data_IF_003371427741
#
_entry.id   IF_003371427741
#
_cell.length_a   1.000
_cell.length_b   1.000
_cell.length_c   1.000
_cell.angle_alpha   90.00
_cell.angle_beta   90.00
_cell.angle_gamma   90.00
#
_symmetry.space_group_name_H-M   'P 1'
#
loop_
_entity.id
_entity.type
_entity.pdbx_description
1 polymer ?
#
# COMPACT_ATOMS: atom_id res chain seq x y z
N UNK A 1 -26.96 -32.14 -29.81
CA UNK A 1 -25.82 -32.16 -29.30
C UNK A 1 -25.00 -30.66 -29.30
N UNK A 2 -25.81 -29.73 -30.33
CA UNK A 2 -25.21 -28.42 -30.65
C UNK A 2 -25.61 -27.34 -29.45
N UNK A 3 -26.90 -28.05 -28.68
CA UNK A 3 -27.51 -26.62 -27.54
C UNK A 3 -26.25 -27.27 -26.06
N UNK A 4 -25.98 -28.68 -25.69
CA UNK A 4 -24.48 -28.13 -24.79
C UNK A 4 -23.52 -27.74 -25.05
N UNK A 5 -23.20 -27.38 -26.25
CA UNK A 5 -21.84 -27.41 -27.13
C UNK A 5 -21.97 -25.70 -26.97
N UNK A 6 -22.83 -24.91 -27.14
CA UNK A 6 -22.88 -23.55 -27.54
C UNK A 6 -23.66 -23.48 -25.79
N UNK A 7 -23.87 -24.10 -25.28
CA UNK A 7 -23.88 -23.87 -23.64
C UNK A 7 -22.84 -23.62 -23.36
N UNK A 8 -22.16 -24.53 -23.14
CA UNK A 8 -20.92 -24.68 -22.74
C UNK A 8 -19.94 -23.92 -22.83
N UNK A 9 -20.33 -22.66 -24.17
CA UNK A 9 -19.00 -22.23 -25.43
C UNK A 9 -19.61 -20.55 -24.26
N UNK A 10 -21.14 -20.05 -24.22
CA UNK A 10 -21.17 -19.32 -23.50
C UNK A 10 -21.06 -19.20 -22.06
N UNK A 11 -20.79 -20.58 -21.40
CA UNK A 11 -20.51 -20.13 -20.04
C UNK A 11 -18.91 -20.08 -19.58
N UNK A 12 -18.01 -20.54 -20.87
CA UNK A 12 -16.57 -20.34 -20.85
C UNK A 12 -16.43 -18.91 -21.12
N UNK A 13 -17.47 -18.22 -21.99
CA UNK A 13 -17.49 -16.56 -22.62
C UNK A 13 -17.52 -16.17 -21.46
N UNK A 14 -18.60 -16.09 -20.54
CA UNK A 14 -19.09 -15.24 -19.19
C UNK A 14 -18.17 -15.59 -18.35
N UNK A 15 -17.78 -16.45 -17.89
CA UNK A 15 -16.35 -16.40 -17.11
C UNK A 15 -15.23 -15.95 -17.74
N UNK A 16 -15.11 -16.29 -18.86
CA UNK A 16 -13.95 -14.92 -19.20
C UNK A 16 -13.85 -13.43 -18.62
N UNK A 17 -15.52 -13.10 -19.30
CA UNK A 17 -15.78 -11.61 -18.95
C UNK A 17 -15.21 -11.43 -17.85
N UNK A 18 -16.25 -11.96 -16.87
CA UNK A 18 -15.74 -12.10 -15.40
C UNK A 18 -14.52 -11.71 -14.98
N UNK A 19 -13.71 -12.77 -15.04
CA UNK A 19 -12.29 -12.74 -14.70
C UNK A 19 -11.27 -11.12 -16.06
N UNK A 20 -12.02 -11.23 -16.64
CA UNK A 20 -11.62 -10.44 -17.27
C UNK A 20 -11.70 -8.78 -16.50
N UNK A 21 -12.91 -8.53 -16.21
CA UNK A 21 -13.71 -7.47 -15.42
C UNK A 21 -13.03 -7.47 -13.78
N UNK A 22 -12.36 -8.38 -13.43
CA UNK A 22 -11.78 -8.45 -12.40
C UNK A 22 -10.74 -8.21 -12.07
N UNK A 23 -10.03 -8.80 -13.11
CA UNK A 23 -8.74 -7.96 -13.74
C UNK A 23 -8.16 -6.66 -13.92
N UNK A 24 -9.08 -6.02 -14.90
CA UNK A 24 -8.96 -4.38 -14.93
C UNK A 24 -9.48 -3.90 -14.10
N UNK A 25 -10.31 -4.26 -12.93
CA UNK A 25 -10.74 -3.27 -11.45
C UNK A 25 -9.45 -3.74 -11.00
N UNK A 26 -8.64 -4.57 -10.66
CA UNK A 26 -7.78 -4.52 -9.75
C UNK A 26 -6.86 -3.89 -10.59
N UNK A 27 -6.50 -3.75 -11.71
CA UNK A 27 -5.11 -2.91 -12.26
C UNK A 27 -5.53 -1.50 -12.29
N UNK A 28 -6.58 -1.28 -11.95
CA UNK A 28 -7.22 0.56 -11.83
C UNK A 28 -7.12 0.76 -10.53
N UNK A 29 -7.15 0.20 -9.58
CA UNK A 29 -6.94 0.21 -8.07
C UNK A 29 -5.89 -0.07 -7.96
N UNK A 30 -4.85 -0.57 -8.27
CA UNK A 30 -3.12 -0.83 -7.92
C UNK A 30 -2.64 0.52 -8.94
N UNK A 31 -3.36 1.15 -10.24
CA UNK A 31 -2.82 2.57 -10.43
C UNK A 31 -3.21 3.47 -9.71
N UNK A 32 -4.26 3.36 -9.08
CA UNK A 32 -4.71 4.19 -8.01
C UNK A 32 -4.06 4.31 -6.93
N UNK A 33 -3.64 3.44 -6.11
CA UNK A 33 -2.56 3.01 -5.47
C UNK A 33 -1.20 3.88 -5.41
N UNK A 34 -0.36 3.47 -6.67
CA UNK A 34 0.90 3.79 -6.80
C UNK A 34 1.10 5.49 -7.30
N UNK A 35 -0.20 6.36 -7.85
CA UNK A 35 -0.89 7.45 -7.68
C UNK A 35 -0.62 8.18 -6.50
N UNK A 36 -1.58 7.93 -5.69
CA UNK A 36 -1.50 8.12 -4.32
C UNK A 36 0.10 8.11 -3.39
N UNK A 37 0.60 6.95 -3.51
CA UNK A 37 1.77 6.98 -3.07
C UNK A 37 2.75 8.11 -3.82
N UNK A 38 2.74 8.07 -4.85
CA UNK A 38 3.66 9.23 -5.71
C UNK A 38 3.24 10.33 -4.86
N UNK A 39 1.89 10.89 -5.18
CA UNK A 39 1.27 12.07 -4.64
C UNK A 39 1.37 12.55 -3.31
N UNK A 40 1.61 11.52 -2.01
CA UNK A 40 2.01 11.19 -0.94
C UNK A 40 3.83 11.79 -0.39
N UNK A 41 4.62 10.73 -1.34
CA UNK A 41 5.62 11.19 -1.37
C UNK A 41 6.55 12.54 -2.22
N UNK A 42 5.92 13.17 -3.17
CA UNK A 42 5.70 14.92 -3.87
C UNK A 42 5.46 15.51 -2.63
N UNK A 43 4.34 15.76 -2.05
CA UNK A 43 4.02 16.27 -1.08
C UNK A 43 4.80 16.53 -0.14
N UNK A 44 5.16 15.24 0.67
CA UNK A 44 6.39 15.23 1.91
C UNK A 44 7.53 15.76 1.26
N UNK A 45 7.80 15.57 0.32
CA UNK A 45 9.16 16.14 -0.27
C UNK A 45 9.16 18.08 -0.16
N UNK A 46 7.77 18.09 -0.75
CA UNK A 46 7.39 19.43 -0.70
C UNK A 46 7.02 20.40 0.99
N UNK A 47 7.24 19.67 2.04
CA UNK A 47 6.83 19.84 2.95
C UNK A 47 5.12 19.67 3.36
N UNK A 48 4.18 19.18 2.51
CA UNK A 48 3.05 19.11 2.79
C UNK A 48 2.79 18.22 3.38
N UNK A 49 3.14 18.33 4.78
CA UNK A 49 3.31 17.21 5.64
C UNK A 49 1.34 16.46 5.41
N UNK A 50 0.84 17.27 5.87
CA UNK A 50 -0.82 16.56 6.51
C UNK A 50 -1.58 16.31 4.91
N UNK A 51 -1.19 17.03 3.84
CA UNK A 51 -1.56 15.94 2.65
C UNK A 51 -0.86 14.55 2.25
N UNK A 52 0.61 14.18 2.79
CA UNK A 52 1.19 13.12 2.68
C UNK A 52 0.88 12.50 3.57
N UNK A 53 0.46 12.96 4.38
CA UNK A 53 0.05 11.25 5.29
C UNK A 53 -1.49 11.27 5.13
N UNK A 54 -2.26 12.03 4.45
CA UNK A 54 -3.90 11.59 4.12
C UNK A 54 -3.33 10.63 2.84
N UNK A 55 -2.58 10.78 1.83
CA UNK A 55 -2.50 10.31 0.23
C UNK A 55 -2.00 8.99 1.05
N UNK A 56 -0.93 8.84 1.85
CA UNK A 56 -0.28 7.53 2.12
C UNK A 56 -1.62 6.93 3.02
N UNK A 57 -2.44 7.09 3.75
CA UNK A 57 -3.25 6.96 4.82
C UNK A 57 -4.46 6.41 3.17
N UNK A 58 -4.58 7.49 2.84
CA UNK A 58 -6.31 6.60 1.41
C UNK A 58 -5.33 5.39 0.44
N UNK A 59 -3.80 5.57 -0.03
CA UNK A 59 -3.66 4.22 -0.72
C UNK A 59 -3.59 3.07 0.71
N UNK A 60 -3.54 2.91 1.97
CA UNK A 60 -3.21 2.00 2.33
C UNK A 60 -4.93 1.43 2.26
N UNK A 61 -5.27 2.46 2.58
CA UNK A 61 -7.11 2.02 2.56
C UNK A 61 -7.55 0.95 0.94
N UNK A 62 -7.24 1.37 0.06
CA UNK A 62 -6.96 1.20 -1.44
C UNK A 62 -6.13 -0.41 -1.01
N UNK A 63 -4.99 -0.41 -0.41
CA UNK A 63 -4.14 -1.75 -0.93
C UNK A 63 -4.83 -2.59 0.17
N UNK A 64 -5.20 -2.26 0.93
CA UNK A 64 -6.17 -3.05 2.18
C UNK A 64 -7.32 -3.96 1.18
N UNK A 65 -8.30 -2.86 0.20
CA UNK A 65 -9.53 -3.71 0.12
C UNK A 65 -8.80 -4.57 -1.24
N UNK A 66 -7.31 -4.88 -1.94
CA UNK A 66 -7.35 -5.88 -2.69
C UNK A 66 -6.23 -6.62 -1.79
N UNK A 67 -6.20 -6.97 -0.85
CA UNK A 67 -4.96 -7.25 0.05
C UNK A 67 -3.61 -7.12 -0.63
N UNK A 68 -3.35 -6.37 -0.98
CA UNK A 68 -1.97 -5.57 -1.32
C UNK A 68 -0.78 -5.38 -0.09
N UNK A 69 -0.55 -6.50 0.44
CA UNK A 69 0.18 -6.02 1.75
C UNK A 69 1.62 -5.41 2.01
N UNK A 70 1.95 -5.31 0.70
CA UNK A 70 3.51 -4.95 -0.02
C UNK A 70 3.26 -3.60 0.31
N UNK A 71 2.28 -2.52 -0.44
CA UNK A 71 1.66 -1.09 -0.37
C UNK A 71 1.04 -0.80 0.65
N UNK A 72 0.35 -1.51 1.54
CA UNK A 72 0.15 -1.28 3.27
C UNK A 72 0.97 -0.76 3.60
N UNK A 73 2.44 -2.01 4.16
CA UNK A 73 3.80 -1.60 4.05
C UNK A 73 4.40 -0.44 4.18
N UNK A 74 4.57 0.14 2.89
CA UNK A 74 5.11 0.86 2.65
C UNK A 74 4.27 2.37 2.77
N UNK A 75 3.17 2.45 2.70
CA UNK A 75 1.93 3.63 3.31
C UNK A 75 1.96 3.69 4.81
N UNK A 76 2.35 2.83 5.54
CA UNK A 76 2.76 2.81 6.72
C UNK A 76 4.13 2.95 6.92
N UNK A 77 5.10 3.11 6.60
CA UNK A 77 6.36 3.60 6.44
C UNK A 77 6.56 4.91 5.89
N UNK A 78 6.01 5.07 5.40
CA UNK A 78 6.07 6.66 4.60
C UNK A 78 4.92 7.54 6.04
N UNK A 79 3.86 7.22 6.17
CA UNK A 79 3.78 8.00 7.29
C UNK A 79 4.13 8.33 8.05
N UNK A 80 5.37 6.97 9.29
CA UNK A 80 6.28 7.21 10.01
C UNK A 80 7.22 8.22 9.34
N UNK A 81 7.52 8.53 8.34
CA UNK A 81 8.57 9.96 7.76
C UNK A 81 7.70 11.10 8.02
N UNK A 82 6.54 11.16 7.61
CA UNK A 82 5.56 12.12 7.56
C UNK A 82 5.54 12.63 9.28
N UNK A 83 5.33 11.62 10.49
CA UNK A 83 5.44 12.70 11.51
C UNK A 83 6.78 12.64 11.43
N UNK A 84 8.04 11.87 11.62
CA UNK A 84 9.39 12.58 11.61
C UNK A 84 9.77 13.81 11.41
N UNK A 85 9.01 14.53 9.80
CA UNK A 85 9.19 15.38 9.26
C UNK A 85 8.56 16.70 10.11
N UNK A 86 7.32 16.42 11.21
CA UNK A 86 6.51 17.08 11.54
C UNK A 86 7.23 17.14 13.44
N UNK A 87 8.14 16.21 13.43
CA UNK A 87 8.99 16.54 14.38
C UNK A 87 8.54 15.59 15.78
N UNK A 88 6.96 14.83 15.70
CA UNK A 88 6.05 13.85 16.04
C UNK A 88 6.84 12.56 16.41
N UNK A 89 8.19 12.72 17.08
CA UNK A 89 8.97 11.50 16.85
C UNK A 89 8.22 10.10 17.68
N UNK A 90 7.00 10.48 19.02
CA UNK A 90 6.05 9.34 19.46
C UNK A 90 5.57 8.21 18.25
N UNK A 91 4.85 9.13 17.26
CA UNK A 91 3.87 9.07 16.29
C UNK A 91 5.08 8.02 14.92
N UNK A 92 6.19 8.89 15.15
CA UNK A 92 6.68 8.29 14.22
C UNK A 92 7.23 6.42 14.30
N UNK A 93 7.67 6.82 15.47
CA UNK A 93 8.48 5.81 16.41
C UNK A 93 7.71 4.33 16.10
N UNK A 94 6.00 4.64 16.69
CA UNK A 94 4.59 3.93 16.20
C UNK A 94 4.53 2.98 15.07
N UNK A 95 4.47 4.08 14.02
CA UNK A 95 4.32 3.69 12.78
C UNK A 95 5.63 3.31 12.11
N UNK A 96 6.67 3.21 12.46
CA UNK A 96 7.62 2.61 11.95
C UNK A 96 8.33 1.23 12.52
N UNK A 97 7.50 0.93 13.73
CA UNK A 97 7.86 -0.16 14.33
C UNK A 97 6.63 -1.02 13.88
N UNK A 98 5.26 -0.53 13.43
CA UNK A 98 4.07 -1.32 12.54
C UNK A 98 4.77 -1.01 11.20
N UNK A 99 5.48 -0.73 10.29
CA UNK A 99 5.47 -1.03 9.74
C UNK A 99 6.74 -2.10 9.44
N UNK A 100 7.94 -2.11 10.14
CA UNK A 100 8.61 -3.21 10.58
C UNK A 100 7.86 -4.65 10.46
N UNK A 101 6.97 -4.33 11.69
CA UNK A 101 6.06 -6.01 11.73
C UNK A 101 5.63 -6.31 10.37
N UNK A 102 4.78 -5.49 9.77
CA UNK A 102 4.35 -5.82 8.50
C UNK A 102 5.32 -6.42 7.61
N UNK A 103 6.17 -5.65 6.89
CA UNK A 103 7.19 -5.77 6.64
C UNK A 103 7.83 -7.49 6.09
N UNK A 104 7.79 -7.91 8.08
CA UNK A 104 8.33 -8.99 8.41
C UNK A 104 6.89 -10.56 8.49
N UNK A 105 5.81 -10.01 8.51
CA UNK A 105 4.69 -10.43 7.61
C UNK A 105 5.04 -11.41 6.55
N UNK A 106 5.05 -10.26 5.41
CA UNK A 106 5.18 -10.39 4.44
C UNK A 106 6.85 -10.49 3.56
N UNK A 107 7.62 -11.66 4.75
CA UNK A 107 9.06 -11.93 4.34
C UNK A 107 9.88 -10.73 3.49
N UNK A 108 9.53 -9.41 3.36
CA UNK A 108 10.36 -8.49 3.33
C UNK A 108 11.35 -7.64 4.06
N UNK A 109 12.52 -8.69 4.21
CA UNK A 109 13.55 -8.31 5.36
C UNK A 109 14.22 -7.18 5.01
N UNK A 110 14.06 -6.40 3.64
CA UNK A 110 14.60 -5.43 3.08
C UNK A 110 13.47 -4.08 3.85
N UNK A 111 12.77 -3.79 3.63
CA UNK A 111 11.44 -3.29 4.28
C UNK A 111 11.79 -3.27 5.42
N UNK A 112 11.46 -4.08 6.36
CA UNK A 112 11.79 -4.45 7.97
C UNK A 112 12.66 -3.88 8.42
N UNK A 113 14.07 -4.13 7.72
CA UNK A 113 15.62 -3.43 8.14
C UNK A 113 15.46 -2.06 8.10
N UNK A 114 14.89 -1.44 7.27
CA UNK A 114 14.93 0.41 6.69
C UNK A 114 13.64 0.59 7.81
N UNK A 115 12.40 -0.18 8.27
CA UNK A 115 11.61 0.50 9.04
C UNK A 115 12.12 0.33 10.66
N UNK A 116 13.18 -0.55 11.03
CA UNK A 116 13.53 -0.65 12.39
C UNK A 116 15.06 0.40 12.28
N UNK A 117 15.90 0.43 11.35
CA UNK A 117 16.67 1.52 11.39
C UNK A 117 16.41 2.56 11.46
N UNK A 118 15.50 3.12 11.09
CA UNK A 118 14.42 4.40 10.97
C UNK A 118 13.86 4.74 12.21
N UNK A 119 13.10 3.43 12.88
CA UNK A 119 12.76 3.71 14.65
C UNK A 119 13.79 3.83 15.56
N UNK A 120 15.14 3.11 15.51
CA UNK A 120 16.16 2.82 15.98
C UNK A 120 16.40 4.75 16.13
N UNK A 121 16.71 5.04 14.80
CA UNK A 121 17.39 6.57 14.62
C UNK A 121 16.69 7.59 15.52
N UNK A 122 15.13 7.43 15.59
CA UNK A 122 14.46 8.44 16.56
C UNK A 122 14.87 8.27 18.21
N UNK A 123 14.84 6.93 18.00
CA UNK A 123 14.81 6.63 19.65
C UNK A 123 16.23 6.75 20.26
N UNK A 124 17.37 6.80 19.65
CA UNK A 124 19.07 7.22 20.03
C UNK A 124 18.73 8.95 19.84
N UNK A 125 18.06 9.23 19.25
CA UNK A 125 17.94 11.38 18.85
C UNK A 125 17.05 11.28 20.43
N UNK A 126 16.39 10.60 21.07
CA UNK A 126 15.51 11.29 22.23
C UNK A 126 16.93 10.90 23.34
#
# INVERSE_FOLDING_TARGET
MDVILIAGAMFLAYAGLIFLYYRLRLKEKEKRISKLMLEGVMSLRRGGYNKAATCFKIAYEYSQEIDDYQNMAEAIYHVGLTCEKQEDKDNALYFFQEASKMYEQIEDYSGRDRAFEAANSIKNSL
#
